data_IF_803417540485
#
_entry.id   IF_803417540485
#
_cell.length_a   1.000
_cell.length_b   1.000
_cell.length_c   1.000
_cell.angle_alpha   90.00
_cell.angle_beta   90.00
_cell.angle_gamma   90.00
#
_symmetry.space_group_name_H-M   'P 1'
#
loop_
_entity.id
_entity.type
_entity.pdbx_description
1 polymer ?
#
# COMPACT_ATOMS: atom_id res chain seq x y z
N UNK A 1 -3.50 13.52 29.84
CA UNK A 1 -3.26 12.43 28.95
C UNK A 1 -3.56 11.29 29.37
N UNK A 2 -4.51 10.02 28.73
CA UNK A 2 -4.98 8.47 29.39
C UNK A 2 -3.38 8.25 28.81
N UNK A 3 -3.71 7.24 30.38
CA UNK A 3 -2.82 6.66 30.93
C UNK A 3 -2.06 5.56 29.20
N UNK A 4 -3.08 5.09 28.73
CA UNK A 4 -2.91 4.37 27.72
C UNK A 4 -2.20 5.19 26.43
N UNK A 5 -2.56 5.71 26.35
CA UNK A 5 -2.21 6.96 25.30
C UNK A 5 -0.83 7.56 25.65
N UNK A 6 -0.46 7.20 26.79
CA UNK A 6 1.41 8.01 26.98
C UNK A 6 2.11 6.96 26.88
N UNK A 7 1.46 5.83 27.11
CA UNK A 7 1.91 4.39 27.10
C UNK A 7 2.36 4.12 25.57
N UNK A 8 1.95 4.43 24.52
CA UNK A 8 1.45 4.16 23.37
C UNK A 8 2.53 5.06 22.28
N UNK A 9 2.07 6.27 22.70
CA UNK A 9 3.66 7.32 22.39
C UNK A 9 4.76 6.94 22.83
N UNK A 10 5.12 6.45 23.86
CA UNK A 10 6.26 5.93 24.58
C UNK A 10 7.07 4.41 23.61
N UNK A 11 5.97 4.11 22.97
CA UNK A 11 6.56 2.54 22.90
C UNK A 11 6.81 2.95 21.05
N UNK A 12 5.44 4.10 20.43
CA UNK A 12 6.44 4.46 18.80
C UNK A 12 7.73 5.63 19.20
N UNK A 13 7.90 6.04 20.05
CA UNK A 13 9.31 6.72 20.12
C UNK A 13 10.26 5.85 20.66
N UNK A 14 10.08 4.53 21.28
CA UNK A 14 11.07 3.91 21.34
C UNK A 14 11.52 2.98 19.97
N UNK A 15 10.48 2.69 19.42
CA UNK A 15 10.41 1.99 17.89
C UNK A 15 11.36 3.09 17.21
N UNK A 16 10.92 4.53 17.03
CA UNK A 16 11.17 5.18 16.03
C UNK A 16 12.92 5.16 16.16
N UNK A 17 13.35 5.32 17.96
CA UNK A 17 14.47 5.84 18.31
C UNK A 17 15.32 4.60 17.66
N UNK A 18 14.86 3.69 17.81
CA UNK A 18 15.22 2.10 17.25
C UNK A 18 15.93 2.01 15.64
N UNK A 19 15.12 2.95 15.50
CA UNK A 19 15.16 2.17 13.54
C UNK A 19 14.06 1.50 13.43
N UNK A 20 13.46 0.71 14.28
CA UNK A 20 12.46 -0.50 14.18
C UNK A 20 11.45 0.43 13.46
N UNK A 21 10.95 1.42 13.54
CA UNK A 21 9.92 2.09 12.81
C UNK A 21 10.48 3.31 12.28
N UNK A 22 10.29 3.52 10.83
CA UNK A 22 11.04 4.35 10.06
C UNK A 22 9.84 5.24 9.58
N UNK A 23 10.13 6.86 9.95
CA UNK A 23 8.73 7.64 9.25
C UNK A 23 8.88 8.33 7.82
N UNK A 24 8.03 7.93 6.77
CA UNK A 24 8.19 8.37 5.77
C UNK A 24 9.15 9.89 5.30
N UNK A 25 9.84 9.72 4.92
CA UNK A 25 10.31 11.04 3.99
C UNK A 25 9.94 11.41 2.31
N UNK A 26 9.16 11.95 3.03
CA UNK A 26 8.19 12.17 1.37
C UNK A 26 8.02 13.73 0.85
N UNK A 27 8.69 13.38 -0.70
CA UNK A 27 8.88 14.31 -1.77
C UNK A 27 7.23 14.59 -2.37
N UNK A 28 7.13 15.67 -3.24
CA UNK A 28 5.70 15.32 -3.74
C UNK A 28 5.96 16.16 -4.97
N UNK A 29 5.43 15.83 -5.66
CA UNK A 29 6.14 16.13 -7.42
C UNK A 29 5.54 17.71 -7.64
N UNK A 30 6.00 18.19 -8.26
CA UNK A 30 5.38 19.58 -8.98
C UNK A 30 4.26 19.41 -9.69
N UNK A 31 4.28 18.14 -10.52
CA UNK A 31 3.17 18.08 -11.19
C UNK A 31 1.59 17.75 -10.29
N UNK A 32 2.12 17.28 -9.24
CA UNK A 32 0.67 17.08 -8.26
C UNK A 32 -0.45 18.58 -8.34
N UNK A 33 -1.79 18.03 -8.30
CA UNK A 33 -2.55 19.35 -8.26
C UNK A 33 -2.32 20.54 -7.25
N UNK A 34 -1.85 21.24 -7.98
CA UNK A 34 -1.71 22.70 -6.51
C UNK A 34 -2.76 23.10 -5.44
N UNK A 35 -4.15 22.61 -5.95
CA UNK A 35 -5.11 22.82 -5.11
C UNK A 35 -4.99 22.04 -3.86
N UNK A 36 -4.81 20.72 -4.34
CA UNK A 36 -4.30 19.35 -3.56
C UNK A 36 -3.44 19.05 -2.43
N UNK A 37 -1.89 19.92 -2.79
CA UNK A 37 -0.64 20.04 -2.22
C UNK A 37 -1.10 20.54 -0.87
N UNK A 38 -1.73 21.48 -0.26
CA UNK A 38 -1.97 22.08 0.74
C UNK A 38 -2.59 20.89 1.66
N UNK A 39 -3.65 20.19 1.44
CA UNK A 39 -4.39 18.80 2.01
C UNK A 39 -3.36 18.03 2.40
N UNK A 40 -2.21 17.05 1.73
CA UNK A 40 -1.15 16.57 1.53
C UNK A 40 0.06 16.96 2.38
N UNK A 41 0.05 18.13 2.23
CA UNK A 41 0.87 18.55 3.33
C UNK A 41 0.76 18.66 4.74
N UNK A 42 -0.76 18.98 5.05
CA UNK A 42 -1.18 18.80 6.42
C UNK A 42 -1.40 17.27 7.00
N UNK A 43 -2.10 16.83 5.72
CA UNK A 43 -1.74 14.66 6.41
C UNK A 43 -0.64 14.62 6.68
N UNK A 44 0.69 14.61 6.03
CA UNK A 44 1.77 14.54 6.41
C UNK A 44 2.59 15.05 7.46
N UNK A 45 2.54 16.36 8.16
CA UNK A 45 2.28 16.91 9.23
C UNK A 45 1.76 16.22 10.61
N UNK A 46 0.33 15.60 10.33
CA UNK A 46 -0.46 15.25 11.03
C UNK A 46 -0.26 14.08 11.43
N UNK A 47 0.46 13.26 10.60
CA UNK A 47 0.61 11.53 11.20
C UNK A 47 2.35 11.98 10.94
N UNK A 48 2.89 13.13 11.42
CA UNK A 48 4.58 12.85 11.76
C UNK A 48 5.68 12.48 10.30
N UNK A 49 4.69 12.46 9.38
CA UNK A 49 5.80 12.30 8.10
C UNK A 49 6.93 13.91 7.53
N UNK A 50 7.83 12.94 7.28
CA UNK A 50 8.91 14.02 7.15
C UNK A 50 8.82 14.62 5.88
N UNK A 51 8.31 15.95 5.30
CA UNK A 51 8.35 16.87 4.06
C UNK A 51 9.66 16.77 3.59
N UNK A 52 10.62 16.32 2.41
CA UNK A 52 11.54 17.31 1.83
C UNK A 52 11.64 17.70 0.67
N UNK A 53 12.42 18.60 0.35
CA UNK A 53 12.19 19.35 -0.70
C UNK A 53 13.46 18.86 -1.98
N UNK A 54 13.91 17.72 -1.74
CA UNK A 54 14.96 16.88 -2.79
C UNK A 54 14.49 15.85 -2.79
N UNK A 55 14.73 14.91 -4.18
CA UNK A 55 14.31 13.50 -4.10
C UNK A 55 15.33 12.72 -4.05
N UNK A 56 16.97 12.96 -3.81
CA UNK A 56 17.93 12.10 -3.20
C UNK A 56 17.59 11.90 -1.56
N UNK A 57 17.12 12.94 -0.93
CA UNK A 57 16.74 12.87 0.23
C UNK A 57 15.27 12.11 0.61
N UNK A 58 14.21 11.50 -0.24
CA UNK A 58 12.77 11.11 0.18
C UNK A 58 13.42 9.60 0.38
N UNK A 59 12.30 9.21 0.39
CA UNK A 59 12.23 7.89 0.60
C UNK A 59 10.79 7.43 -0.23
N UNK A 60 9.74 8.25 -0.16
CA UNK A 60 8.80 8.34 -0.61
C UNK A 60 8.40 9.21 -1.98
N UNK A 61 8.04 9.55 -3.26
CA UNK A 61 7.79 10.22 -4.28
C UNK A 61 6.11 10.03 -4.49
N UNK A 62 5.23 11.59 -4.25
CA UNK A 62 4.30 11.46 -4.61
C UNK A 62 3.64 11.80 -5.84
N UNK A 63 3.41 11.32 -6.75
CA UNK A 63 2.70 11.62 -8.10
C UNK A 63 1.19 12.03 -8.12
N UNK A 64 0.85 12.74 -8.85
CA UNK A 64 -0.88 12.81 -9.27
C UNK A 64 -1.52 11.59 -9.19
N UNK A 65 -2.47 11.25 -8.58
CA UNK A 65 -3.50 10.42 -9.30
C UNK A 65 -3.93 9.59 -10.24
N UNK A 66 -3.66 8.14 -10.72
CA UNK A 66 -3.64 8.43 -12.16
C UNK A 66 -5.57 8.66 -12.51
N UNK A 67 -5.43 8.89 -13.81
CA UNK A 67 -6.74 9.56 -14.10
C UNK A 67 -8.26 8.26 -14.27
N UNK A 68 -7.32 7.00 -14.65
CA UNK A 68 -8.03 5.89 -14.71
C UNK A 68 -8.57 5.34 -13.20
N UNK A 69 -9.29 5.24 -12.38
CA UNK A 69 -9.21 4.45 -11.08
C UNK A 69 -9.60 3.49 -11.33
N UNK A 70 -9.64 2.99 -11.00
CA UNK A 70 -9.39 0.80 -10.64
C UNK A 70 -10.64 1.27 -10.00
N UNK A 71 -11.86 0.10 -10.74
CA UNK A 71 -13.54 0.57 -10.04
C UNK A 71 -13.53 0.49 -8.41
N UNK A 72 -14.25 1.14 -8.15
CA UNK A 72 -14.42 1.38 -6.60
C UNK A 72 -15.49 0.41 -6.16
N UNK A 73 -16.10 -0.34 -6.77
CA UNK A 73 -16.61 -1.81 -6.06
C UNK A 73 -16.41 -2.74 -6.48
N UNK A 74 -15.10 -3.22 -6.81
CA UNK A 74 -14.15 -4.57 -6.70
C UNK A 74 -12.97 -4.21 -5.33
N UNK A 75 -13.37 -5.64 -4.53
CA UNK A 75 -11.98 -5.81 -3.39
C UNK A 75 -11.32 -6.54 -4.03
N UNK A 76 -9.73 -6.10 -4.10
CA UNK A 76 -8.46 -7.23 -4.66
C UNK A 76 -7.70 -7.52 -3.32
N UNK A 77 -6.82 -8.41 -3.54
CA UNK A 77 -6.51 -9.45 -1.99
C UNK A 77 -5.19 -9.88 -2.91
N UNK A 78 -3.98 -9.68 -2.34
CA UNK A 78 -2.57 -10.66 -2.39
C UNK A 78 -2.47 -11.45 -1.23
N UNK A 79 -2.12 -12.64 -1.29
CA UNK A 79 -1.90 -13.71 -0.11
C UNK A 79 -0.90 -13.20 0.30
N UNK A 80 -0.07 -12.61 1.77
CA UNK A 80 1.08 -12.55 2.25
C UNK A 80 2.34 -13.40 2.75
N UNK A 81 1.28 -14.69 3.47
CA UNK A 81 2.12 -15.41 3.94
C UNK A 81 0.87 -16.93 4.16
N UNK A 82 1.74 -18.08 4.03
CA UNK A 82 1.25 -19.08 3.91
C UNK A 82 1.46 -20.12 5.38
N UNK A 83 0.35 -20.77 5.31
CA UNK A 83 0.94 -22.08 7.09
C UNK A 83 -0.51 -23.27 6.68
N UNK A 84 0.50 -24.31 6.09
CA UNK A 84 -0.58 -25.22 6.14
C UNK A 84 -1.41 -24.83 4.67
N UNK A 85 -2.84 -25.49 5.40
CA UNK A 85 -3.94 -24.86 4.49
C UNK A 85 -4.76 -23.46 4.56
N UNK A 86 -3.97 -22.64 5.38
CA UNK A 86 -4.55 -21.25 5.80
C UNK A 86 -3.04 -20.04 5.27
N UNK A 87 -4.06 -19.23 4.59
CA UNK A 87 -3.36 -17.54 3.80
C UNK A 87 -3.61 -17.24 4.70
N UNK A 88 -2.71 -16.42 4.88
CA UNK A 88 -2.88 -14.20 5.27
C UNK A 88 -2.97 -13.77 4.26
N UNK A 89 -4.23 -12.64 4.21
CA UNK A 89 -4.48 -11.77 3.00
C UNK A 89 -4.41 -10.60 3.37
N UNK A 90 -3.85 -10.07 2.16
CA UNK A 90 -4.19 -8.21 2.66
C UNK A 90 -5.40 -8.08 1.25
N UNK A 91 -5.95 -6.92 1.71
CA UNK A 91 -6.67 -6.38 0.85
C UNK A 91 -6.28 -5.23 0.38
N UNK A 92 -6.42 -5.09 -0.98
CA UNK A 92 -5.77 -3.13 -1.62
C UNK A 92 -6.36 -2.32 -1.13
N UNK A 93 -5.55 -1.44 -1.06
CA UNK A 93 -6.09 -0.12 -0.19
C UNK A 93 -6.68 -0.04 0.84
N UNK A 94 -6.35 -0.91 1.94
CA UNK A 94 -6.75 -1.62 2.94
C UNK A 94 -5.20 -1.48 4.25
N UNK A 95 -4.77 -0.73 5.36
CA UNK A 95 -3.76 -1.06 5.88
C UNK A 95 -4.31 -2.38 6.23
N UNK A 96 -2.27 -3.33 6.73
CA UNK A 96 -2.32 -4.02 7.43
C UNK A 96 -3.21 -4.63 8.76
N UNK A 97 -3.82 -3.68 9.13
CA UNK A 97 -5.00 -4.15 10.69
C UNK A 97 -5.80 -4.67 9.62
N UNK A 98 -6.52 -4.64 8.44
CA UNK A 98 -7.32 -5.07 7.94
C UNK A 98 -6.86 -7.06 7.55
N UNK A 99 -5.94 -6.93 7.57
CA UNK A 99 -5.54 -8.35 7.30
C UNK A 99 -6.50 -9.43 7.44
N UNK A 100 -6.37 -10.53 6.60
CA UNK A 100 -7.84 -11.61 7.19
C UNK A 100 -6.98 -12.80 6.55
N UNK A 101 -7.61 -14.03 7.82
CA UNK A 101 -7.17 -15.46 7.10
C UNK A 101 -8.46 -15.83 6.37
N UNK A 102 -8.13 -16.85 5.29
CA UNK A 102 -8.88 -17.80 4.44
C UNK A 102 -8.01 -18.86 4.67
N UNK A 103 -8.68 -20.17 4.81
CA UNK A 103 -8.33 -21.58 5.11
C UNK A 103 -9.19 -22.24 4.19
N UNK A 104 -8.77 -23.83 4.15
CA UNK A 104 -9.75 -24.33 2.91
C UNK A 104 -9.09 -24.37 1.95
N UNK A 105 -8.40 -22.83 1.52
CA UNK A 105 -7.97 -22.43 -0.35
C UNK A 105 -6.68 -22.85 -0.21
N UNK A 106 -6.55 -23.34 -1.92
CA UNK A 106 -5.11 -23.48 -2.34
C UNK A 106 -4.61 -22.43 -3.33
N UNK A 107 -4.30 -21.24 -2.81
CA UNK A 107 -3.65 -20.19 -3.65
C UNK A 107 -2.37 -20.48 -4.17
N UNK A 108 -1.95 -21.03 -5.76
CA UNK A 108 -0.58 -20.28 -6.24
C UNK A 108 -0.55 -19.31 -6.31
N UNK A 109 0.56 -18.91 -5.19
CA UNK A 109 0.99 -17.45 -5.38
C UNK A 109 2.52 -17.19 -5.17
N UNK A 110 3.33 -17.10 -5.98
CA UNK A 110 4.65 -16.66 -5.81
C UNK A 110 4.95 -15.77 -4.39
N UNK A 111 5.20 -16.07 -3.62
CA UNK A 111 5.96 -15.42 -2.21
C UNK A 111 7.13 -14.65 -2.91
N UNK A 112 7.62 -14.91 -3.52
CA UNK A 112 9.08 -14.03 -4.61
C UNK A 112 9.00 -12.52 -4.08
N UNK A 113 9.76 -11.61 -3.03
CA UNK A 113 9.65 -10.44 -2.39
C UNK A 113 10.84 -9.83 -3.32
N UNK A 114 10.34 -8.85 -4.20
CA UNK A 114 10.64 -7.82 -4.68
C UNK A 114 11.75 -7.12 -3.85
N UNK A 115 12.82 -7.00 -4.65
CA UNK A 115 13.76 -6.17 -3.80
C UNK A 115 13.38 -4.23 -3.71
N UNK A 116 13.44 -4.29 -2.48
CA UNK A 116 12.94 -2.23 -2.27
C UNK A 116 13.17 -1.58 -3.29
N UNK A 117 12.61 -0.62 -3.60
CA UNK A 117 13.10 0.14 -4.33
C UNK A 117 13.80 1.09 -4.01
N UNK A 118 14.70 2.07 -4.41
CA UNK A 118 15.66 3.16 -4.24
C UNK A 118 14.43 4.22 -3.50
N UNK A 119 13.58 4.38 -4.43
CA UNK A 119 12.28 5.25 -3.16
C UNK A 119 11.08 4.61 -3.75
N UNK A 120 9.82 4.34 -2.93
CA UNK A 120 8.44 4.19 -3.43
C UNK A 120 8.00 5.19 -4.29
N UNK A 121 8.05 4.78 -5.42
CA UNK A 121 6.88 5.97 -6.00
C UNK A 121 5.29 5.35 -6.17
N UNK A 122 4.68 6.58 -5.59
CA UNK A 122 3.18 6.56 -5.38
C UNK A 122 2.52 7.51 -5.64
N UNK A 123 1.17 7.06 -5.60
CA UNK A 123 0.17 8.50 -6.16
C UNK A 123 -0.27 9.04 -4.58
N UNK A 124 -0.75 10.01 -4.91
CA UNK A 124 -1.45 10.83 -4.15
C UNK A 124 -2.48 10.32 -3.34
N UNK A 125 -3.17 9.10 -3.76
CA UNK A 125 -4.27 8.00 -2.80
C UNK A 125 -3.56 7.67 -1.63
N UNK A 126 -2.22 7.21 -1.89
CA UNK A 126 -2.04 6.87 -0.91
C UNK A 126 -1.81 7.61 0.43
N UNK A 127 -1.58 8.95 0.54
CA UNK A 127 -1.71 9.63 1.85
C UNK A 127 -3.29 10.25 1.83
N UNK A 128 -3.95 10.34 0.98
CA UNK A 128 -5.69 10.42 1.34
C UNK A 128 -5.88 9.36 2.00
N UNK A 129 -5.89 7.93 1.85
CA UNK A 129 -6.20 6.73 2.34
C UNK A 129 -5.20 6.77 3.68
N UNK A 130 -4.30 7.15 3.94
CA UNK A 130 -3.61 7.57 5.15
C UNK A 130 -4.61 8.23 6.02
N UNK A 131 -4.87 9.36 5.65
CA UNK A 131 -5.67 10.01 6.60
C UNK A 131 -7.01 9.51 7.29
N UNK A 132 -7.59 8.58 6.07
CA UNK A 132 -9.05 7.97 5.93
C UNK A 132 -8.81 7.08 7.08
N UNK A 133 -7.80 6.06 7.47
CA UNK A 133 -7.54 4.83 7.90
C UNK A 133 -7.05 5.02 9.21
N UNK A 134 -6.07 6.55 9.18
CA UNK A 134 -5.19 6.93 10.20
C UNK A 134 -4.41 5.32 10.81
N UNK A 135 -3.43 5.03 9.77
CA UNK A 135 -2.37 3.89 9.30
C UNK A 135 -1.57 4.68 8.03
N UNK A 136 0.00 4.39 8.07
CA UNK A 136 0.45 4.14 7.32
C UNK A 136 0.05 3.06 6.25
N UNK A 137 -0.05 3.37 4.46
CA UNK A 137 -0.52 2.34 4.08
C UNK A 137 0.63 1.26 3.11
N UNK A 138 0.43 0.70 2.50
CA UNK A 138 1.34 0.01 1.82
C UNK A 138 1.70 0.02 0.80
N UNK A 139 2.95 0.28 0.30
CA UNK A 139 3.36 1.85 -1.16
C UNK A 139 2.90 0.63 -2.33
N UNK A 140 2.83 -0.95 -2.62
CA UNK A 140 2.70 -1.83 -3.46
C UNK A 140 1.42 -1.52 -3.49
N UNK A 141 0.32 -1.10 -2.88
CA UNK A 141 -0.96 -1.17 -3.61
C UNK A 141 -1.05 0.28 -4.50
N UNK A 142 -0.58 1.26 -4.14
CA UNK A 142 -0.34 2.95 -4.81
C UNK A 142 0.46 3.42 -5.65
N UNK A 143 1.66 2.07 -6.03
CA UNK A 143 2.92 2.73 -7.05
C UNK A 143 2.41 3.48 -8.30
N UNK A 144 2.84 4.06 -8.41
CA UNK A 144 2.86 4.84 -9.57
C UNK A 144 3.25 4.20 -10.74
N UNK A 145 2.87 3.43 -11.92
CA UNK A 145 3.15 3.28 -12.90
C UNK A 145 2.60 3.75 -13.71
N UNK A 146 3.17 4.76 -14.86
CA UNK A 146 3.08 5.21 -16.34
C UNK A 146 2.52 4.37 -17.55
N UNK A 147 3.51 3.07 -17.18
CA UNK A 147 2.66 1.33 -17.84
C UNK A 147 1.75 0.49 -17.09
N UNK A 148 0.59 0.67 -16.58
CA UNK A 148 -0.09 -0.37 -16.35
C UNK A 148 -0.72 -1.20 -17.81
N UNK A 149 0.53 -2.03 -18.10
CA UNK A 149 0.64 -3.07 -18.77
C UNK A 149 1.98 -3.80 -18.69
N UNK A 150 2.52 -4.39 -17.85
CA UNK A 150 3.74 -4.96 -17.83
C UNK A 150 3.60 -5.90 -16.55
N UNK A 151 3.87 -5.75 -15.63
CA UNK A 151 3.18 -6.48 -14.14
C UNK A 151 2.29 -7.25 -14.21
N UNK A 152 2.42 -8.49 -14.75
CA UNK A 152 1.57 -9.81 -14.72
C UNK A 152 0.92 -10.59 -12.84
N UNK A 153 0.56 -9.14 -12.44
CA UNK A 153 -0.44 -9.30 -10.78
C UNK A 153 -1.34 -10.51 -11.18
N UNK A 154 -1.12 -11.77 -10.66
CA UNK A 154 -2.34 -12.39 -10.43
C UNK A 154 -3.17 -11.88 -9.43
N UNK A 155 -4.14 -10.87 -10.23
CA UNK A 155 -5.30 -10.87 -9.22
C UNK A 155 -5.96 -11.66 -8.71
N UNK A 156 -6.57 -12.13 -6.99
CA UNK A 156 -7.48 -12.76 -6.92
C UNK A 156 -9.03 -11.56 -6.85
N UNK A 157 -9.76 -12.20 -7.21
CA UNK A 157 -10.96 -11.09 -6.75
C UNK A 157 -12.00 -11.64 -5.69
N UNK A 158 -12.24 -10.87 -4.78
CA UNK A 158 -13.30 -11.88 -4.23
C UNK A 158 -14.82 -10.93 -3.89
N UNK A 159 -15.72 -12.21 -4.49
CA UNK A 159 -17.04 -12.14 -4.73
C UNK A 159 -17.86 -11.85 -3.52
N UNK A 160 -18.61 -11.45 -2.98
CA UNK A 160 -18.92 -11.33 -1.94
C UNK A 160 -20.48 -12.06 -1.81
N UNK A 161 -20.72 -13.58 -1.75
CA UNK A 161 -21.67 -14.43 -1.75
C UNK A 161 -20.95 -16.17 -1.74
N UNK A 162 -20.15 -16.14 -2.48
CA UNK A 162 -19.78 -17.92 -2.81
C UNK A 162 -18.59 -18.73 -2.79
N UNK A 163 -18.29 -18.93 -2.15
CA UNK A 163 -17.00 -20.27 -1.58
C UNK A 163 -15.95 -20.00 -3.18
N UNK A 164 -14.80 -19.30 -2.22
CA UNK A 164 -13.96 -18.52 -3.33
C UNK A 164 -13.37 -19.98 -4.32
N UNK A 165 -13.92 -19.13 -5.35
CA UNK A 165 -13.31 -20.27 -7.06
C UNK A 165 -12.56 -18.93 -7.42
N UNK A 166 -11.59 -18.90 -7.77
CA UNK A 166 -11.24 -18.03 -9.47
C UNK A 166 -10.55 -18.55 -10.04
N UNK A 167 -10.82 -18.32 -11.38
CA UNK A 167 -10.33 -19.46 -12.40
C UNK A 167 -9.09 -18.84 -12.85
N UNK A 168 -8.11 -19.75 -13.66
CA UNK A 168 -7.12 -19.46 -14.35
C UNK A 168 -6.95 -18.17 -15.28
N UNK A 169 -6.64 -17.02 -15.26
CA UNK A 169 -6.80 -16.13 -16.72
C UNK A 169 -5.05 -16.18 -17.31
N UNK A 170 -5.24 -16.99 -18.04
CA UNK A 170 -3.75 -17.10 -19.13
C UNK A 170 -3.09 -16.22 -19.15
N UNK A 171 -1.95 -17.19 -19.18
CA UNK A 171 -0.51 -16.71 -19.64
C UNK A 171 -0.84 -16.46 -21.08
N UNK A 172 -0.31 -15.15 -21.15
CA UNK A 172 0.01 -14.29 -22.87
C UNK A 172 1.19 -14.85 -23.02
N UNK A 173 1.50 -16.44 -23.59
CA UNK A 173 3.00 -16.33 -24.18
C UNK A 173 2.80 -15.49 -25.15
N UNK A 174 3.82 -14.48 -25.43
CA UNK A 174 4.00 -14.35 -27.02
C UNK A 174 4.55 -15.26 -27.88
N UNK A 175 4.22 -16.09 -28.49
CA UNK A 175 4.49 -17.04 -29.57
C UNK A 175 4.56 -16.48 -30.95
N UNK A 176 5.86 -15.82 -31.32
CA UNK A 176 6.71 -15.34 -33.02
C UNK A 176 5.91 -14.34 -33.26
#
# INVERSE_FOLDING_TARGET
MDRNVEMFLQVEKALVTSKCFILPRIFIKPEVDKLLVPKLKDIIKRHQGVLVEDLESATHVIHPNPQTSFSENEDYFRPTFKREKSYGIHWWYYPDSYDSWVTDVNIEYDFEQSQPPEHWEVCARWLLDLEQFNEWMNEEDYIFDDEINSVSYHYFFANYGKKYFFTEFFQCNPSN
#
